data_IF_969000495493
#
_entry.id   IF_969000495493
#
_cell.length_a   1.000
_cell.length_b   1.000
_cell.length_c   1.000
_cell.angle_alpha   90.00
_cell.angle_beta   90.00
_cell.angle_gamma   90.00
#
_symmetry.space_group_name_H-M   'P 1'
#
loop_
_entity.id
_entity.type
_entity.pdbx_description
1 polymer ?
#
# COMPACT_ATOMS: atom_id res chain seq x y z
N UNK A 1 -18.99 1.23 27.98
CA UNK A 1 -18.19 0.77 26.74
C UNK A 1 -17.96 -0.11 26.31
N UNK A 2 -18.34 -0.74 25.24
CA UNK A 2 -17.99 -2.17 25.08
C UNK A 2 -16.50 -2.47 24.24
N UNK A 3 -16.00 -2.73 24.87
CA UNK A 3 -14.23 -2.90 24.40
C UNK A 3 -15.10 -4.18 23.28
N UNK A 4 -14.58 -4.30 22.16
CA UNK A 4 -14.76 -5.63 21.24
C UNK A 4 -13.26 -6.26 21.87
N UNK A 5 -13.93 -7.48 22.08
CA UNK A 5 -13.33 -8.75 23.16
C UNK A 5 -12.20 -9.50 22.26
N UNK A 6 -12.84 -9.47 21.07
CA UNK A 6 -12.25 -10.26 20.36
C UNK A 6 -10.86 -9.76 19.45
N UNK A 7 -11.08 -8.38 18.69
CA UNK A 7 -9.98 -8.02 18.18
C UNK A 7 -8.93 -7.80 19.44
N UNK A 8 -9.29 -7.28 20.26
CA UNK A 8 -8.30 -7.06 21.96
C UNK A 8 -7.89 -8.53 21.93
N UNK A 9 -8.12 -9.40 22.60
CA UNK A 9 -7.56 -10.81 22.49
C UNK A 9 -6.47 -11.39 20.99
N UNK A 10 -7.31 -11.28 19.86
CA UNK A 10 -6.12 -11.27 18.78
C UNK A 10 -4.59 -10.33 18.77
N UNK A 11 -4.96 -8.90 19.63
CA UNK A 11 -3.97 -8.19 19.18
C UNK A 11 -2.85 -8.23 20.19
N UNK A 12 -3.40 -8.94 21.80
CA UNK A 12 -2.72 -9.49 22.95
C UNK A 12 -1.75 -10.86 22.54
N UNK A 13 -2.89 -11.55 21.74
CA UNK A 13 -2.15 -12.70 21.13
C UNK A 13 -0.80 -12.46 20.11
N UNK A 14 -1.27 -11.59 19.30
CA UNK A 14 0.23 -11.18 18.74
C UNK A 14 1.08 -10.68 18.82
N UNK A 15 1.23 -9.49 20.17
CA UNK A 15 2.32 -8.80 21.22
C UNK A 15 2.92 -10.46 21.51
N UNK A 16 2.30 -11.49 22.37
CA UNK A 16 2.94 -12.41 22.94
C UNK A 16 3.89 -13.07 21.88
N UNK A 17 3.69 -13.79 20.75
CA UNK A 17 4.35 -14.37 19.68
C UNK A 17 4.84 -13.86 18.80
N UNK A 18 4.24 -12.46 18.32
CA UNK A 18 5.11 -11.74 17.22
C UNK A 18 5.05 -12.41 15.82
N UNK A 19 3.81 -13.36 15.67
CA UNK A 19 4.01 -14.33 14.83
C UNK A 19 3.40 -13.77 13.58
N UNK A 20 3.25 -14.66 12.10
CA UNK A 20 2.24 -14.26 11.28
C UNK A 20 1.19 -14.88 11.25
N UNK A 21 1.05 -16.00 12.24
CA UNK A 21 -0.41 -16.40 12.13
C UNK A 21 -1.21 -15.18 13.16
N UNK A 22 -1.04 -14.97 14.11
CA UNK A 22 -1.50 -14.15 15.14
C UNK A 22 -2.22 -13.08 14.67
N UNK A 23 -0.63 -12.37 13.90
CA UNK A 23 -1.36 -11.13 12.92
C UNK A 23 -1.96 -11.42 12.08
N UNK A 24 -2.43 -12.36 11.12
CA UNK A 24 -3.63 -12.28 10.60
C UNK A 24 -5.34 -12.51 11.04
N UNK A 25 -5.18 -13.66 11.95
CA UNK A 25 -6.40 -13.48 13.11
C UNK A 25 -6.58 -11.94 14.00
N UNK A 26 -5.61 -10.84 14.09
CA UNK A 26 -6.06 -9.54 13.83
C UNK A 26 -6.27 -9.20 12.84
N UNK A 27 -5.79 -9.01 11.90
CA UNK A 27 -6.30 -8.41 10.86
C UNK A 27 -7.62 -9.29 10.20
N UNK A 28 -7.97 -9.91 10.33
CA UNK A 28 -9.36 -10.54 9.99
C UNK A 28 -10.29 -9.86 10.86
N UNK A 29 -10.21 -9.93 12.64
CA UNK A 29 -11.01 -9.34 13.44
C UNK A 29 -11.25 -8.27 13.37
N UNK A 30 -10.54 -7.27 12.45
CA UNK A 30 -10.83 -5.75 12.19
C UNK A 30 -10.88 -5.06 10.52
N UNK A 31 -11.27 -6.41 10.12
CA UNK A 31 -11.69 -6.61 8.60
C UNK A 31 -12.94 -5.16 8.20
N UNK A 32 -14.16 -5.13 9.38
CA UNK A 32 -15.11 -4.67 9.21
C UNK A 32 -14.29 -3.31 9.31
N UNK A 33 -13.92 -2.64 9.83
CA UNK A 33 -12.72 -0.81 10.08
C UNK A 33 -12.32 -1.03 8.74
N UNK A 34 -11.63 -1.58 8.07
CA UNK A 34 -10.96 -1.44 7.07
C UNK A 34 -11.99 -1.48 5.99
N UNK A 35 -13.01 -2.01 5.59
CA UNK A 35 -14.33 -2.29 5.45
C UNK A 35 -15.11 -0.97 5.12
N UNK A 36 -15.13 -0.33 6.55
CA UNK A 36 -15.34 0.71 6.68
C UNK A 36 -14.80 1.85 6.23
N UNK A 37 -13.48 2.16 6.53
CA UNK A 37 -12.65 3.24 6.14
C UNK A 37 -12.35 3.00 4.41
N UNK A 38 -12.05 2.44 3.76
CA UNK A 38 -12.40 1.73 2.02
C UNK A 38 -13.76 2.22 1.57
N UNK A 39 -14.61 2.44 1.98
CA UNK A 39 -15.91 3.00 1.62
C UNK A 39 -16.36 4.57 2.21
N UNK A 40 -15.45 5.06 2.96
CA UNK A 40 -15.46 6.28 3.19
C UNK A 40 -14.27 6.78 2.40
N UNK A 41 -13.13 6.38 2.28
CA UNK A 41 -12.21 7.24 1.30
C UNK A 41 -12.63 6.90 0.10
N UNK A 42 -13.25 6.32 -0.42
CA UNK A 42 -14.29 6.35 -2.47
C UNK A 42 -15.09 7.38 -2.12
N UNK A 43 -15.92 7.41 -1.27
CA UNK A 43 -17.10 8.58 -0.96
C UNK A 43 -16.93 9.98 -0.70
N UNK A 44 -15.64 10.17 -0.13
CA UNK A 44 -15.02 11.28 0.23
C UNK A 44 -14.16 11.85 -0.44
N UNK A 45 -14.14 11.32 -2.06
CA UNK A 45 -12.91 11.66 -3.01
C UNK A 45 -11.25 12.04 -1.88
N UNK A 46 -11.24 11.24 -0.93
CA UNK A 46 -9.69 11.46 -0.16
C UNK A 46 -9.07 10.50 -0.91
N UNK A 47 -9.22 9.90 -1.80
CA UNK A 47 -8.36 8.87 -2.37
C UNK A 47 -8.99 7.46 -3.22
N UNK A 48 -8.06 6.92 -3.78
CA UNK A 48 -8.61 5.47 -4.27
C UNK A 48 -8.64 4.42 -3.08
N UNK A 49 -9.10 2.92 -3.64
CA UNK A 49 -9.58 1.69 -3.20
C UNK A 49 -7.79 1.28 -2.55
N UNK A 50 -6.60 1.96 -3.15
CA UNK A 50 -5.50 1.31 -2.67
C UNK A 50 -5.13 2.50 -1.33
N UNK A 51 -5.77 3.79 -1.42
CA UNK A 51 -4.87 4.64 -0.42
C UNK A 51 -5.64 3.92 0.75
N UNK A 52 -6.70 3.48 0.69
CA UNK A 52 -7.74 3.18 1.51
C UNK A 52 -6.85 1.89 2.54
N UNK A 53 -6.67 1.29 1.14
CA UNK A 53 -5.99 -0.52 1.89
C UNK A 53 -4.51 -0.27 2.23
N UNK A 54 -3.77 0.90 1.48
CA UNK A 54 -2.34 1.07 1.76
C UNK A 54 -2.37 1.67 3.55
N UNK A 55 -3.43 2.87 3.77
CA UNK A 55 -3.25 3.73 5.02
C UNK A 55 -3.79 2.87 6.11
N UNK A 56 -4.92 2.08 5.83
CA UNK A 56 -5.23 0.90 6.71
C UNK A 56 -4.20 -0.06 7.11
N UNK A 57 -3.52 -0.62 6.15
CA UNK A 57 -2.40 -1.23 6.43
C UNK A 57 -0.89 -0.59 7.50
N UNK A 58 -0.79 0.66 6.74
CA UNK A 58 0.06 1.56 7.69
C UNK A 58 -0.55 1.88 9.12
N UNK A 59 -1.42 1.77 9.53
CA UNK A 59 -1.28 2.31 10.98
C UNK A 59 -1.95 1.17 11.81
N UNK A 60 -2.44 0.10 11.42
CA UNK A 60 -3.18 -1.24 11.82
C UNK A 60 -1.55 -1.72 12.61
N UNK A 61 -0.44 -1.59 11.56
CA UNK A 61 0.95 -2.45 11.69
C UNK A 61 1.67 -1.11 12.94
N UNK A 62 1.57 0.29 12.57
CA UNK A 62 2.18 1.00 13.61
C UNK A 62 1.39 1.11 14.97
N UNK A 63 0.36 0.36 15.33
CA UNK A 63 -0.94 0.04 16.25
C UNK A 63 -0.31 -0.65 16.87
N UNK A 64 -0.04 -2.12 16.14
CA UNK A 64 0.38 -3.59 16.26
C UNK A 64 1.86 -3.67 17.24
N UNK A 65 2.45 -2.95 16.70
CA UNK A 65 3.85 -2.31 17.29
C UNK A 65 3.96 -1.39 18.24
N UNK A 66 3.38 -1.14 19.08
CA UNK A 66 2.86 -0.88 20.24
C UNK A 66 2.50 -1.25 21.25
N UNK A 67 2.62 -1.01 22.47
CA UNK A 67 2.36 -1.59 23.72
C UNK A 67 1.28 -1.14 24.88
N UNK A 68 0.66 -1.46 25.47
CA UNK A 68 0.32 -1.22 26.59
C UNK A 68 -1.41 -0.43 25.77
N UNK A 69 -1.93 -0.99 24.55
CA UNK A 69 -2.91 -0.48 24.25
C UNK A 69 -4.34 -0.86 24.59
N UNK A 70 -5.26 -0.31 25.02
CA UNK A 70 -6.26 -0.94 26.29
C UNK A 70 -7.52 -1.10 25.30
N UNK A 71 -7.60 -0.74 23.90
CA UNK A 71 -8.95 -1.12 23.05
C UNK A 71 -8.28 -0.87 21.47
N UNK A 72 -7.52 -1.14 20.63
CA UNK A 72 -7.27 -1.65 19.85
C UNK A 72 -8.38 -1.00 18.93
N UNK A 73 -9.31 -1.79 18.06
CA UNK A 73 -10.58 -1.48 17.37
C UNK A 73 -10.95 0.03 17.50
N UNK A 74 -10.91 0.84 18.92
CA UNK A 74 -11.21 2.40 19.04
C UNK A 74 -10.30 3.00 18.44
N UNK A 75 -8.57 3.03 19.15
CA UNK A 75 -7.74 3.52 18.22
C UNK A 75 -7.42 3.48 16.98
N UNK A 76 -7.93 2.28 16.18
CA UNK A 76 -7.81 2.35 14.83
C UNK A 76 -9.04 2.94 14.03
N UNK A 77 -9.96 2.79 14.68
CA UNK A 77 -11.13 3.92 14.19
C UNK A 77 -10.68 6.03 13.97
N UNK A 78 -10.24 5.71 15.73
CA UNK A 78 -10.07 6.98 15.33
C UNK A 78 -8.79 7.35 14.60
N UNK A 79 -7.55 6.62 14.48
CA UNK A 79 -6.49 7.14 13.91
C UNK A 79 -7.10 6.62 12.23
N UNK A 80 -7.67 6.02 11.99
CA UNK A 80 -8.12 5.62 10.40
C UNK A 80 -9.09 7.09 10.20
N UNK A 81 -9.67 7.97 10.83
CA UNK A 81 -10.49 9.34 10.70
C UNK A 81 -9.19 10.30 10.58
N UNK A 82 -7.78 10.37 11.35
CA UNK A 82 -6.90 11.64 11.16
C UNK A 82 -5.90 11.28 9.80
N UNK A 83 -6.09 9.86 9.27
CA UNK A 83 -5.03 9.01 8.22
C UNK A 83 -6.13 9.93 6.76
N UNK A 84 -7.45 9.53 7.11
CA UNK A 84 -8.26 10.35 5.68
C UNK A 84 -8.23 12.06 5.57
N UNK A 85 -8.21 12.44 7.10
CA UNK A 85 -7.62 14.01 6.80
C UNK A 85 -6.69 14.36 5.74
N UNK A 86 -5.54 13.51 6.50
CA UNK A 86 -4.32 13.39 5.84
C UNK A 86 -4.14 12.81 3.67
N UNK A 87 -5.20 12.00 4.09
CA UNK A 87 -5.51 11.69 2.48
C UNK A 87 -6.17 12.91 1.49
N UNK A 88 -6.95 13.20 2.40
CA UNK A 88 -7.61 14.60 1.74
C UNK A 88 -6.85 15.29 1.36
N UNK A 89 -6.14 15.97 2.37
CA UNK A 89 -5.21 17.09 2.25
C UNK A 89 -4.16 16.89 0.98
N UNK A 90 -3.55 15.48 0.80
CA UNK A 90 -2.85 15.66 0.26
C UNK A 90 -2.87 15.80 -1.25
N UNK A 91 -4.52 14.94 -1.64
CA UNK A 91 -4.71 14.90 -2.65
C UNK A 91 -5.29 16.54 -3.04
N UNK A 92 -5.72 17.24 -2.11
CA UNK A 92 -6.08 19.09 -2.24
C UNK A 92 -5.09 19.65 -3.12
N UNK A 93 -3.84 19.09 -2.31
CA UNK A 93 -2.39 20.00 -2.56
C UNK A 93 -2.01 19.43 -4.18
N UNK A 94 -2.19 18.06 -4.13
CA UNK A 94 -2.22 17.69 -5.50
C UNK A 94 -2.63 18.29 -7.28
N UNK A 95 -4.28 18.45 -6.33
CA UNK A 95 -5.22 19.12 -7.66
C UNK A 95 -4.41 20.63 -7.87
N UNK A 96 -4.45 21.38 -6.69
CA UNK A 96 -3.76 22.71 -6.86
C UNK A 96 -1.94 22.87 -7.19
N UNK A 97 -1.21 21.65 -7.33
CA UNK A 97 -0.02 21.35 -8.15
C UNK A 97 -0.15 21.03 -9.62
N UNK A 98 -1.00 20.36 -9.92
CA UNK A 98 -1.37 19.62 -11.40
C UNK A 98 -1.97 20.77 -12.08
N UNK A 99 -1.00 21.81 -12.93
CA UNK A 99 -1.01 22.74 -13.80
C UNK A 99 -1.78 21.56 -15.20
N UNK A 100 -2.88 21.70 -15.24
CA UNK A 100 -3.31 20.79 -16.58
C UNK A 100 -2.74 22.02 -17.89
N UNK A 101 -1.77 22.00 -18.69
CA UNK A 101 -1.73 22.71 -19.38
C UNK A 101 -3.49 22.69 -20.22
N UNK A 102 -4.00 23.56 -20.82
CA UNK A 102 -5.16 24.02 -21.02
C UNK A 102 -5.39 23.66 -22.65
N UNK A 103 -4.09 22.94 -23.12
CA UNK A 103 -4.38 22.02 -24.70
C UNK A 103 -3.23 21.56 -25.16
N UNK A 104 -4.04 20.50 -25.93
CA UNK A 104 -3.23 19.38 -26.26
C UNK A 104 -2.27 19.29 -27.09
N UNK A 105 -1.64 20.83 -27.27
CA UNK A 105 -0.97 21.57 -28.51
C UNK A 105 0.81 21.33 -28.07
N UNK A 106 1.27 20.71 -26.57
CA UNK A 106 2.78 20.37 -26.14
C UNK A 106 3.13 19.12 -25.84
N UNK A 107 2.77 18.02 -26.36
CA UNK A 107 3.58 16.46 -25.99
C UNK A 107 3.59 16.04 -27.96
N UNK A 108 4.52 16.93 -28.46
CA UNK A 108 5.10 16.20 -29.79
C UNK A 108 6.03 15.23 -29.81
N UNK A 109 5.80 14.14 -29.89
CA UNK A 109 6.74 12.94 -29.40
C UNK A 109 5.88 11.38 -30.10
N UNK A 110 6.38 11.29 -30.96
CA UNK A 110 6.29 9.93 -30.76
C UNK A 110 7.10 8.77 -30.57
N UNK A 111 6.95 8.56 -29.91
CA UNK A 111 8.02 7.66 -28.75
C UNK A 111 7.75 6.02 -29.43
N UNK A 112 8.65 5.68 -30.51
CA UNK A 112 9.29 4.45 -30.89
C UNK A 112 8.76 3.28 -29.91
N UNK A 113 7.86 2.18 -29.72
CA UNK A 113 7.46 1.03 -29.39
C UNK A 113 8.98 0.33 -29.01
N UNK A 114 9.15 0.63 -28.11
CA UNK A 114 10.10 -0.02 -27.45
C UNK A 114 9.83 -1.54 -26.80
N UNK A 115 10.17 -2.70 -27.11
CA UNK A 115 10.01 -3.62 -26.75
C UNK A 115 9.75 -3.50 -24.57
N UNK A 116 8.73 -4.37 -24.14
CA UNK A 116 8.36 -4.24 -22.76
C UNK A 116 9.12 -4.74 -21.99
N UNK A 117 10.16 -4.37 -21.15
CA UNK A 117 11.17 -4.52 -20.27
C UNK A 117 10.46 -4.16 -18.88
N UNK A 118 10.00 -5.46 -18.54
CA UNK A 118 9.63 -5.51 -17.16
C UNK A 118 10.46 -4.70 -16.01
N UNK A 119 11.28 -4.79 -15.92
CA UNK A 119 12.85 -4.49 -15.29
C UNK A 119 12.63 -2.80 -15.35
N UNK A 120 12.71 -1.82 -16.74
CA UNK A 120 12.65 -0.81 -16.76
C UNK A 120 11.33 -0.59 -16.20
N UNK A 121 10.25 -0.97 -16.24
CA UNK A 121 8.90 -1.06 -15.57
C UNK A 121 8.94 -0.43 -14.30
N UNK A 122 9.32 -1.39 -13.44
CA UNK A 122 9.87 -1.96 -12.26
C UNK A 122 10.97 -0.61 -11.80
N UNK A 123 11.56 -0.51 -12.14
CA UNK A 123 12.27 0.58 -12.20
C UNK A 123 11.75 2.59 -11.99
N UNK A 124 10.75 2.46 -12.89
CA UNK A 124 10.40 3.49 -13.39
C UNK A 124 8.88 4.03 -12.57
N UNK A 125 8.57 2.76 -11.86
CA UNK A 125 7.14 2.74 -10.70
C UNK A 125 7.98 2.83 -9.39
N UNK A 126 9.46 2.16 -9.14
CA UNK A 126 10.31 2.66 -8.27
C UNK A 126 10.74 3.91 -7.86
N UNK A 127 11.00 4.89 -8.78
CA UNK A 127 11.54 5.93 -9.47
C UNK A 127 10.46 7.14 -8.98
N UNK A 128 9.40 7.08 -9.97
CA UNK A 128 8.43 7.90 -9.24
C UNK A 128 7.48 7.75 -7.81
N UNK A 129 7.40 6.61 -7.44
CA UNK A 129 7.15 6.26 -6.09
C UNK A 129 7.41 6.88 -5.00
N UNK A 130 8.97 6.40 -4.97
CA UNK A 130 10.67 6.98 -3.85
C UNK A 130 10.28 5.65 -2.97
N UNK A 131 9.63 4.92 -3.10
CA UNK A 131 9.60 3.99 -2.04
C UNK A 131 10.89 2.94 -1.95
N UNK A 132 11.87 2.72 -1.13
CA UNK A 132 12.97 2.36 -1.09
C UNK A 132 12.69 0.57 -0.41
N UNK A 133 11.47 0.39 -0.12
CA UNK A 133 11.02 -1.16 0.91
C UNK A 133 10.89 -1.52 -0.93
N UNK A 134 10.07 -0.96 -2.18
CA UNK A 134 9.66 -1.85 -3.10
C UNK A 134 10.83 -2.06 -3.93
N UNK A 135 11.59 -0.86 -3.91
CA UNK A 135 13.08 -0.92 -4.47
C UNK A 135 14.18 -1.89 -3.95
N UNK A 136 14.11 -2.44 -2.88
CA UNK A 136 14.51 -3.65 -2.27
C UNK A 136 13.85 -5.15 -2.89
N UNK A 137 12.97 -4.92 -2.70
CA UNK A 137 11.94 -6.45 -2.91
C UNK A 137 12.06 -6.34 -4.53
N UNK A 138 12.23 -5.60 -5.31
CA UNK A 138 12.96 -5.98 -7.08
C UNK A 138 13.74 -5.87 -6.82
N UNK A 139 15.05 -5.67 -6.31
CA UNK A 139 16.47 -5.83 -6.70
C UNK A 139 16.71 -7.14 -5.63
N UNK A 140 15.56 -7.58 -4.91
CA UNK A 140 15.82 -9.31 -4.30
C UNK A 140 15.39 -9.80 -5.35
N UNK A 141 14.27 -9.57 -5.90
CA UNK A 141 13.49 -10.82 -7.02
C UNK A 141 14.69 -10.85 -8.06
N UNK A 142 15.14 -9.46 -8.59
CA UNK A 142 15.60 -9.78 -9.82
C UNK A 142 16.67 -10.74 -9.88
N UNK A 143 17.43 -10.87 -8.96
CA UNK A 143 18.62 -11.39 -8.40
C UNK A 143 18.23 -13.11 -8.17
N UNK A 144 17.00 -13.20 -7.86
CA UNK A 144 16.52 -14.62 -7.50
C UNK A 144 16.27 -15.08 -8.43
N UNK A 145 16.49 -16.57 -8.68
CA UNK A 145 15.95 -17.57 -10.03
C UNK A 145 14.25 -17.33 -9.75
N UNK A 146 13.77 -16.86 -10.66
CA UNK A 146 12.38 -16.76 -10.95
C UNK A 146 11.42 -17.60 -10.30
N UNK A 147 11.02 -18.51 -9.29
CA UNK A 147 10.26 -19.18 -8.65
C UNK A 147 10.21 -18.22 -7.22
N UNK A 148 11.34 -17.59 -6.62
CA UNK A 148 10.86 -17.32 -5.16
C UNK A 148 9.71 -16.60 -4.61
N UNK A 149 8.96 -16.92 -3.67
CA UNK A 149 7.96 -16.15 -3.48
C UNK A 149 8.02 -14.76 -2.76
N UNK A 150 7.19 -14.21 -3.02
CA UNK A 150 7.21 -12.80 -2.27
C UNK A 150 7.34 -13.01 -0.81
N UNK A 151 6.77 -13.62 -0.06
CA UNK A 151 6.91 -13.92 1.53
C UNK A 151 8.19 -14.00 1.57
N UNK A 152 9.21 -15.16 0.92
CA UNK A 152 9.94 -15.82 0.70
C UNK A 152 11.49 -14.75 0.88
N UNK A 153 10.88 -13.37 -0.25
CA UNK A 153 12.00 -12.23 -0.76
C UNK A 153 12.13 -11.93 0.86
N UNK A 154 10.58 -11.00 1.00
CA UNK A 154 10.62 -10.20 2.27
C UNK A 154 11.23 -11.12 3.75
N UNK A 155 11.24 -12.59 4.27
CA UNK A 155 11.91 -13.16 4.58
C UNK A 155 13.12 -12.67 5.01
N UNK A 156 13.92 -12.83 3.76
CA UNK A 156 15.18 -12.53 3.44
C UNK A 156 15.44 -11.20 3.88
N UNK A 157 14.69 -10.12 3.29
CA UNK A 157 14.31 -8.74 3.63
C UNK A 157 14.73 -8.34 4.83
N UNK A 158 14.40 -9.02 5.98
CA UNK A 158 14.28 -8.74 7.30
C UNK A 158 12.81 -8.28 7.57
N UNK A 159 11.80 -7.91 6.50
CA UNK A 159 10.49 -7.90 6.23
C UNK A 159 9.49 -8.43 6.71
N UNK A 160 8.31 -7.76 7.02
CA UNK A 160 7.08 -8.69 7.43
C UNK A 160 6.39 -8.95 6.00
N UNK A 161 6.31 -9.74 5.80
CA UNK A 161 5.27 -10.08 4.13
C UNK A 161 4.36 -9.30 3.89
N UNK A 162 3.48 -8.74 5.23
CA UNK A 162 2.52 -7.86 4.24
C UNK A 162 3.26 -6.06 4.35
N UNK A 163 4.44 -6.54 4.97
CA UNK A 163 4.75 -4.86 4.70
C UNK A 163 5.47 -4.85 3.44
N UNK A 164 5.93 -5.78 2.75
CA UNK A 164 6.60 -6.20 1.20
C UNK A 164 5.35 -5.77 0.11
N UNK A 165 4.04 -6.70 0.60
CA UNK A 165 3.01 -6.75 -0.20
C UNK A 165 2.34 -5.43 0.06
N UNK A 166 2.32 -4.23 0.78
CA UNK A 166 2.14 -3.17 0.87
C UNK A 166 2.97 -1.88 -0.07
N UNK A 167 3.86 -2.40 -0.15
CA UNK A 167 5.29 -1.66 -0.68
C UNK A 167 4.80 -1.93 -2.14
N UNK A 168 4.59 -3.13 -2.67
CA UNK A 168 4.04 -3.45 -4.33
C UNK A 168 2.96 -3.15 -4.29
N UNK A 169 1.43 -3.16 -3.08
CA UNK A 169 0.83 -2.47 -3.93
C UNK A 169 0.83 -1.24 -4.45
N UNK A 170 1.61 -0.41 -3.86
CA UNK A 170 1.65 1.49 -3.29
C UNK A 170 2.28 1.44 -5.36
N UNK A 171 3.39 0.85 -5.63
CA UNK A 171 3.46 0.90 -6.73
C UNK A 171 2.54 1.01 -8.47
N UNK A 172 1.62 0.34 -8.03
CA UNK A 172 0.39 0.41 -8.80
C UNK A 172 -0.40 1.91 -8.97
N UNK A 173 -0.24 2.59 -7.99
CA UNK A 173 -0.52 3.91 -8.10
C UNK A 173 0.24 4.56 -9.11
N UNK A 174 1.22 4.06 -9.59
CA UNK A 174 2.10 4.94 -10.18
C UNK A 174 2.23 4.52 -11.58
N UNK A 175 1.90 3.80 -11.79
CA UNK A 175 1.48 2.97 -13.16
C UNK A 175 0.15 3.97 -13.98
N UNK A 176 0.39 4.32 -14.88
CA UNK A 176 -0.28 5.20 -16.05
C UNK A 176 0.19 4.37 -17.50
N UNK A 177 -1.16 3.82 -17.77
CA UNK A 177 -1.60 3.30 -18.97
C UNK A 177 -1.41 3.94 -20.42
N UNK A 178 -1.44 5.57 -20.43
CA UNK A 178 -0.91 6.17 -21.50
C UNK A 178 0.54 6.57 -21.64
N UNK A 179 1.53 5.96 -20.47
CA UNK A 179 2.69 6.42 -20.52
C UNK A 179 3.85 5.39 -20.44
N UNK A 180 2.80 4.09 -19.84
CA UNK A 180 3.84 2.90 -19.46
C UNK A 180 2.97 1.68 -20.15
N UNK A 181 1.96 1.78 -21.54
CA UNK A 181 1.53 0.72 -22.10
C UNK A 181 0.58 -0.15 -21.51
N UNK A 182 0.33 -1.19 -22.30
CA UNK A 182 -0.63 -2.34 -21.26
C UNK A 182 0.33 -2.79 -20.83
N UNK A 183 -0.46 -2.91 -19.49
CA UNK A 183 0.17 -4.13 -18.54
C UNK A 183 -0.09 -5.91 -18.67
N UNK A 184 -0.51 -5.84 -19.87
CA UNK A 184 -0.70 -7.72 -20.54
C UNK A 184 0.65 -7.74 -20.73
N UNK A 185 1.10 -6.61 -21.58
CA UNK A 185 2.22 -6.78 -22.38
C UNK A 185 3.59 -7.38 -21.80
N UNK A 186 3.23 -7.04 -20.38
CA UNK A 186 4.33 -7.65 -19.11
C UNK A 186 4.00 -8.25 -18.53
N UNK A 187 3.12 -9.06 -18.85
CA UNK A 187 2.62 -10.01 -18.10
C UNK A 187 2.51 -11.67 -18.81
N UNK A 188 2.71 -11.44 -20.52
CA UNK A 188 2.48 -12.18 -21.15
C UNK A 188 4.24 -13.40 -21.38
#
# INVERSE_FOLDING_TARGET
MIIDVHAQECYLRYRQTLDNESFTELYIALADVKSWHKSKVSSSGAGDVYDAESSFDDVLFGLASREGITDIRRLLYVSMRFTRLKLYRKNTKWQERIYYPESDAEFGGTVDRIEPDRTELIRALIDRSGEKTAALIADMALRSNAKESITSISGRAGLHHNTALRSLRRLRRYYNVEIDGDLAEYLA
#
